data_IF_566790804128
#
_entry.id   IF_566790804128
#
_cell.length_a   1.000
_cell.length_b   1.000
_cell.length_c   1.000
_cell.angle_alpha   90.00
_cell.angle_beta   90.00
_cell.angle_gamma   90.00
#
_symmetry.space_group_name_H-M   'P 1'
#
loop_
_entity.id
_entity.type
_entity.pdbx_description
1 polymer ?
#
# COMPACT_ATOMS: atom_id res chain seq x y z
N UNK A 1 5.30 -21.81 1.71
CA UNK A 1 5.16 -20.74 2.37
C UNK A 1 5.63 -19.29 1.90
N UNK A 2 6.25 -19.67 -0.09
CA UNK A 2 6.57 -18.74 -0.48
C UNK A 2 5.38 -18.19 -1.50
N UNK A 3 4.67 -18.84 -1.77
CA UNK A 3 3.45 -18.60 -2.76
C UNK A 3 2.24 -17.81 -1.77
N UNK A 4 2.16 -18.20 -0.84
CA UNK A 4 0.97 -17.95 0.32
C UNK A 4 1.62 -16.49 0.64
N UNK A 5 2.50 -15.97 0.79
CA UNK A 5 3.19 -14.76 1.12
C UNK A 5 3.19 -13.93 0.13
N UNK A 6 3.44 -14.30 -1.05
CA UNK A 6 3.54 -13.23 -2.16
C UNK A 6 1.81 -12.85 -2.88
N UNK A 7 1.01 -14.45 -2.71
CA UNK A 7 -0.12 -14.17 -2.63
C UNK A 7 -1.12 -13.27 -1.37
N UNK A 8 -0.71 -13.28 -0.53
CA UNK A 8 -1.11 -12.18 0.34
C UNK A 8 -0.73 -10.88 0.23
N UNK A 9 0.64 -10.45 0.27
CA UNK A 9 1.22 -9.24 -0.15
C UNK A 9 0.27 -8.86 -1.34
N UNK A 10 -0.14 -9.31 -2.61
CA UNK A 10 -0.83 -8.82 -3.62
C UNK A 10 -2.46 -8.72 -3.49
N UNK A 11 -2.73 -9.79 -2.36
CA UNK A 11 -4.42 -9.78 -1.99
C UNK A 11 -4.66 -8.79 -1.02
N UNK A 12 -3.58 -7.97 -0.25
CA UNK A 12 -3.92 -6.61 0.53
C UNK A 12 -4.23 -5.46 -0.43
N UNK A 13 -3.41 -5.36 -1.00
CA UNK A 13 -3.90 -4.19 -2.06
C UNK A 13 -5.30 -4.45 -2.98
N UNK A 14 -5.44 -5.57 -3.09
CA UNK A 14 -7.17 -5.44 -3.54
C UNK A 14 -8.34 -5.37 -2.57
N UNK A 15 -7.74 -6.01 -1.54
CA UNK A 15 -8.45 -5.88 -0.64
C UNK A 15 -9.13 -4.25 -0.15
N UNK A 16 -8.04 -3.74 0.13
CA UNK A 16 -7.89 -2.47 0.52
C UNK A 16 -8.35 -1.46 -0.74
N UNK A 17 -8.25 -1.44 -1.53
CA UNK A 17 -8.27 -0.25 -2.97
C UNK A 17 -9.54 -0.79 -3.70
N UNK A 18 -10.37 -2.15 -3.73
CA UNK A 18 -11.51 -2.65 -4.28
C UNK A 18 -12.56 -2.75 -3.41
N UNK A 19 -12.54 -3.44 -1.50
CA UNK A 19 -13.44 -4.06 -1.22
C UNK A 19 -13.37 -3.21 -0.28
N UNK A 20 -12.48 -2.03 0.67
CA UNK A 20 -12.65 -1.45 1.70
C UNK A 20 -12.54 -0.09 1.44
N UNK A 21 -11.89 0.06 0.02
CA UNK A 21 -11.91 1.86 0.03
C UNK A 21 -13.33 2.05 -0.46
N UNK A 22 -14.34 3.15 0.41
CA UNK A 22 -15.22 3.75 -0.34
C UNK A 22 -15.23 4.98 -1.66
N UNK A 23 -16.39 4.80 -2.14
CA UNK A 23 -16.22 5.90 -3.02
C UNK A 23 -15.76 7.53 -3.21
N UNK A 24 -15.83 7.30 -1.70
CA UNK A 24 -15.58 8.89 -1.10
C UNK A 24 -13.82 9.06 -0.65
N UNK A 25 -13.42 7.67 -0.25
CA UNK A 25 -11.94 7.87 0.07
C UNK A 25 -11.39 7.90 -1.76
N UNK A 26 -11.81 7.34 -2.45
CA UNK A 26 -11.24 7.33 -4.01
C UNK A 26 -11.35 8.50 -4.87
N UNK A 27 -12.65 9.28 -4.69
CA UNK A 27 -12.64 10.29 -5.28
C UNK A 27 -11.62 11.73 -4.13
N UNK A 28 -12.09 11.96 -2.86
CA UNK A 28 -11.39 12.76 -1.80
C UNK A 28 -10.38 12.96 -1.92
N UNK A 29 -9.13 11.99 -2.52
CA UNK A 29 -7.56 11.37 -2.09
C UNK A 29 -7.03 12.07 -3.38
N UNK A 30 -7.97 12.40 -3.96
CA UNK A 30 -7.23 13.68 -5.71
C UNK A 30 -7.93 14.96 -5.64
N UNK A 31 -6.73 16.04 -5.45
CA UNK A 31 -6.43 17.33 -5.49
C UNK A 31 -7.57 17.93 -5.96
N UNK A 32 -7.44 17.41 -7.03
CA UNK A 32 -8.56 18.43 -8.27
C UNK A 32 -10.08 17.84 -8.04
N UNK A 33 -10.27 16.73 -7.15
CA UNK A 33 -11.80 16.55 -7.00
C UNK A 33 -12.90 17.76 -6.07
N UNK A 34 -13.82 18.09 -6.87
CA UNK A 34 -15.00 19.10 -6.22
C UNK A 34 -16.14 18.62 -5.54
N UNK A 35 -16.26 18.40 -4.42
CA UNK A 35 -17.23 18.16 -4.14
C UNK A 35 -17.72 18.77 -2.62
N UNK A 36 -19.02 18.83 -1.91
CA UNK A 36 -19.09 19.00 -0.73
C UNK A 36 -18.24 18.05 0.52
N UNK A 37 -17.95 17.47 0.05
CA UNK A 37 -17.39 16.72 1.37
C UNK A 37 -15.71 16.81 0.99
N UNK A 38 -15.00 17.30 -0.19
CA UNK A 38 -13.52 17.20 -0.65
C UNK A 38 -13.46 18.62 -0.12
N UNK A 39 -14.30 19.47 0.00
CA UNK A 39 -14.21 20.87 0.94
C UNK A 39 -14.41 20.85 2.63
N UNK A 40 -14.68 19.71 2.87
CA UNK A 40 -14.84 19.41 3.94
C UNK A 40 -13.43 19.12 4.87
N UNK A 41 -12.94 17.81 4.59
CA UNK A 41 -11.63 17.22 4.42
C UNK A 41 -10.69 17.56 3.42
N UNK A 42 -9.43 17.99 3.88
CA UNK A 42 -8.54 18.13 2.69
C UNK A 42 -7.93 16.87 1.82
N UNK A 43 -7.45 17.07 0.69
CA UNK A 43 -7.59 16.05 0.16
C UNK A 43 -5.88 14.76 0.68
N UNK A 44 -5.74 15.69 1.26
CA UNK A 44 -3.83 15.20 1.67
C UNK A 44 -4.30 13.98 2.78
N UNK A 45 -5.48 14.19 3.48
CA UNK A 45 -5.56 13.52 4.90
C UNK A 45 -5.92 12.11 4.01
N UNK A 46 -7.56 11.93 3.08
CA UNK A 46 -7.83 11.14 2.20
C UNK A 46 -6.71 10.04 1.55
N UNK A 47 -5.97 11.19 0.87
CA UNK A 47 -4.44 10.26 0.24
C UNK A 47 -3.59 9.57 1.77
N UNK A 48 -3.41 10.28 2.44
CA UNK A 48 -2.69 10.07 3.61
C UNK A 48 -3.11 9.16 4.65
N UNK A 49 -4.52 8.91 4.85
CA UNK A 49 -4.80 7.88 5.64
C UNK A 49 -5.37 6.24 4.36
N UNK A 50 -5.30 6.56 3.27
CA UNK A 50 -5.18 5.68 2.56
C UNK A 50 -4.42 5.14 2.50
N UNK A 51 -3.05 5.65 1.91
CA UNK A 51 -1.98 5.08 1.80
C UNK A 51 -1.32 4.38 2.99
N UNK A 52 -1.64 5.09 4.63
CA UNK A 52 -1.06 4.23 5.80
C UNK A 52 -2.07 3.11 6.38
N UNK A 53 -2.90 3.00 5.39
CA UNK A 53 -3.70 1.74 5.97
C UNK A 53 -2.94 0.34 4.24
N UNK A 54 -2.79 0.76 3.59
CA UNK A 54 -2.04 0.02 2.28
C UNK A 54 -0.53 -0.07 3.01
N UNK A 55 0.23 0.78 3.71
CA UNK A 55 1.26 0.40 4.47
C UNK A 55 0.92 -0.44 5.86
N UNK A 56 0.33 -0.39 6.39
CA UNK A 56 -0.24 -1.45 7.83
C UNK A 56 -0.04 -2.59 7.28
N UNK A 57 -0.97 -2.73 5.90
CA UNK A 57 -1.33 -4.02 5.16
C UNK A 57 -0.44 -4.79 5.05
N UNK A 58 0.50 -3.95 4.77
CA UNK A 58 1.69 -5.02 4.26
C UNK A 58 2.74 -5.16 5.67
N UNK A 59 2.20 -4.58 6.48
CA UNK A 59 3.35 -4.75 7.94
C UNK A 59 2.45 -5.90 8.75
N UNK A 60 1.38 -6.25 8.54
CA UNK A 60 0.66 -6.91 8.74
C UNK A 60 0.75 -8.31 8.57
N UNK A 61 0.98 -8.40 6.96
CA UNK A 61 0.73 -9.46 6.21
C UNK A 61 2.45 -9.85 6.88
N UNK A 62 3.42 -9.00 6.90
CA UNK A 62 4.83 -9.09 7.05
C UNK A 62 4.97 -10.27 8.45
N UNK A 63 4.61 -9.41 9.32
CA UNK A 63 4.45 -9.73 10.65
C UNK A 63 3.90 -11.11 11.00
N UNK A 64 3.08 -11.41 10.21
CA UNK A 64 2.08 -12.91 10.47
C UNK A 64 2.74 -13.98 9.81
N UNK A 65 3.96 -13.94 8.45
CA UNK A 65 4.42 -14.57 8.43
C UNK A 65 6.12 -14.57 9.32
N UNK A 66 5.92 -14.17 10.19
CA UNK A 66 7.11 -14.39 11.59
C UNK A 66 8.30 -13.22 11.08
N UNK A 67 8.57 -12.23 10.43
CA UNK A 67 9.27 -11.32 9.89
C UNK A 67 9.46 -10.46 11.05
N UNK A 68 10.63 -9.65 11.69
CA UNK A 68 10.75 -9.19 12.82
C UNK A 68 9.95 -7.72 12.60
N UNK A 69 10.38 -6.70 13.78
CA UNK A 69 9.68 -5.24 13.47
C UNK A 69 10.48 -4.59 12.43
N UNK A 70 11.81 -4.84 12.34
CA UNK A 70 12.71 -3.97 12.04
C UNK A 70 12.43 -4.37 10.48
N UNK A 71 11.91 -5.06 9.66
CA UNK A 71 10.96 -5.75 8.02
C UNK A 71 9.69 -5.29 7.88
N UNK A 72 9.12 -5.06 9.31
CA UNK A 72 7.91 -4.95 9.42
C UNK A 72 7.67 -3.22 9.52
N UNK A 73 8.72 -2.54 10.00
CA UNK A 73 8.18 -0.81 9.71
C UNK A 73 9.00 -0.16 8.49
N UNK A 74 10.00 -1.21 8.42
CA UNK A 74 10.89 -0.89 7.01
C UNK A 74 9.70 -0.47 5.74
N UNK A 75 9.13 -2.05 5.26
CA UNK A 75 8.11 -2.18 4.41
C UNK A 75 6.88 -1.75 4.69
N UNK A 76 6.15 -1.61 5.93
CA UNK A 76 4.84 -0.66 5.87
C UNK A 76 5.12 0.65 5.41
N UNK A 77 6.36 1.30 6.25
CA UNK A 77 6.79 2.95 5.89
C UNK A 77 7.45 2.97 4.48
N UNK A 78 7.51 2.23 3.82
CA UNK A 78 8.64 2.42 2.47
C UNK A 78 7.07 2.07 1.19
N UNK A 79 6.14 0.97 1.64
CA UNK A 79 5.03 0.83 0.91
C UNK A 79 4.13 2.39 0.66
N UNK A 80 3.85 2.74 2.56
CA UNK A 80 3.15 4.07 2.72
C UNK A 80 3.18 4.92 1.97
N UNK A 81 4.76 5.46 1.86
CA UNK A 81 5.67 6.63 0.90
C UNK A 81 5.55 5.98 -0.54
N UNK A 82 5.63 4.79 -1.08
CA UNK A 82 5.26 4.72 -2.56
C UNK A 82 4.08 4.64 -2.96
N UNK A 83 3.21 4.48 -2.51
CA UNK A 83 1.83 4.12 -2.25
C UNK A 83 0.85 5.55 -2.59
N UNK A 84 1.54 6.43 -1.66
CA UNK A 84 1.04 7.82 -1.86
C UNK A 84 1.18 8.58 -3.02
N UNK A 85 2.51 8.33 -3.47
CA UNK A 85 3.14 9.21 -4.12
C UNK A 85 2.86 8.42 -5.65
N UNK A 86 2.35 7.26 -5.60
CA UNK A 86 1.65 6.35 -7.17
C UNK A 86 0.51 6.77 -7.23
N UNK A 87 -0.44 6.58 -6.21
CA UNK A 87 -2.39 7.44 -5.98
C UNK A 87 -2.21 8.62 -6.52
N UNK A 88 -1.01 9.78 -6.19
CA UNK A 88 -0.88 11.42 -6.37
C UNK A 88 -0.77 10.78 -7.85
N UNK A 89 -0.06 10.41 -8.21
CA UNK A 89 0.36 10.40 -9.97
C UNK A 89 -0.87 10.33 -10.80
N UNK A 90 -1.82 9.10 -10.38
CA UNK A 90 -2.70 8.72 -10.99
C UNK A 90 -3.93 10.41 -10.84
N UNK A 91 -3.85 10.72 -9.54
CA UNK A 91 -4.80 11.38 -9.01
C UNK A 91 -4.48 13.03 -10.00
N UNK A 92 -3.67 12.94 -10.20
CA UNK A 92 -2.72 14.17 -10.79
C UNK A 92 -2.75 13.86 -12.50
N UNK A 93 -3.22 12.80 -12.76
CA UNK A 93 -3.62 12.47 -14.46
C UNK A 93 -2.14 12.40 -15.32
N UNK A 94 -1.15 12.01 -14.44
CA UNK A 94 0.13 11.74 -15.15
C UNK A 94 0.67 10.23 -15.65
N UNK A 95 -0.72 9.16 -15.27
CA UNK A 95 -1.48 7.53 -15.91
C UNK A 95 -2.77 7.46 -15.48
N UNK A 96 -2.93 6.39 -16.56
CA UNK A 96 -3.84 5.47 -16.01
C UNK A 96 -3.78 4.85 -15.21
N UNK A 97 -5.01 3.71 -14.99
CA UNK A 97 -5.56 2.68 -14.11
C UNK A 97 -4.67 1.31 -13.93
N UNK A 98 -4.17 1.41 -15.86
CA UNK A 98 -3.38 0.24 -15.68
C UNK A 98 -1.86 0.58 -15.47
N UNK A 99 -1.38 1.92 -15.53
CA UNK A 99 -0.28 1.91 -15.26
C UNK A 99 -0.02 1.83 -13.57
N UNK A 100 -1.34 2.20 -12.64
CA UNK A 100 -1.70 2.56 -11.08
C UNK A 100 -1.39 1.34 -11.46
N UNK A 101 -1.82 0.29 -11.35
CA UNK A 101 -2.38 -1.24 -11.04
C UNK A 101 -1.12 -1.73 -11.12
N UNK A 102 -0.08 -1.72 -12.20
CA UNK A 102 1.17 -2.10 -12.46
C UNK A 102 2.08 -1.94 -11.41
N UNK A 103 1.82 -0.41 -11.01
CA UNK A 103 3.00 0.18 -10.12
C UNK A 103 3.03 -0.70 -8.72
N UNK A 104 1.17 -0.18 -8.57
CA UNK A 104 1.09 -1.43 -7.30
C UNK A 104 1.27 -2.57 -7.10
N UNK A 105 1.14 -3.58 -8.08
CA UNK A 105 1.64 -4.37 -8.30
C UNK A 105 3.35 -5.19 -7.78
N UNK A 106 3.93 -4.71 -8.45
CA UNK A 106 5.52 -4.12 -8.89
C UNK A 106 5.88 -3.82 -7.41
N UNK A 107 5.15 -2.94 -6.54
CA UNK A 107 6.27 -2.64 -5.13
C UNK A 107 5.48 -3.96 -4.26
N UNK A 108 4.32 -4.93 -4.19
CA UNK A 108 4.41 -5.52 -4.07
C UNK A 108 5.37 -6.99 -4.40
N UNK A 109 5.91 -6.69 -5.41
CA UNK A 109 6.72 -8.01 -6.17
C UNK A 109 8.12 -7.65 -5.45
N UNK A 110 8.58 -6.49 -5.44
CA UNK A 110 9.81 -6.13 -4.78
C UNK A 110 9.95 -6.22 -3.08
N UNK A 111 8.60 -6.22 -2.61
CA UNK A 111 9.02 -6.47 -0.75
C UNK A 111 8.76 -8.04 -1.05
N UNK A 112 8.14 -8.92 -1.65
CA UNK A 112 8.80 -10.22 -1.81
C UNK A 112 10.07 -10.57 -2.29
N UNK A 113 10.97 -9.57 -3.24
CA UNK A 113 12.18 -10.34 -3.66
C UNK A 113 12.73 -9.83 -2.47
N UNK A 114 12.62 -8.57 -1.75
CA UNK A 114 13.70 -8.52 -0.25
C UNK A 114 13.64 -9.18 0.87
N UNK A 115 12.27 -9.22 1.23
CA UNK A 115 11.89 -10.53 2.02
C UNK A 115 12.72 -12.15 1.72
N UNK A 116 12.37 -12.59 0.39
CA UNK A 116 13.16 -13.66 0.22
C UNK A 116 14.32 -13.70 -0.21
N UNK A 117 15.50 -12.58 -0.69
CA UNK A 117 16.61 -12.23 -0.96
C UNK A 117 17.06 -12.44 0.69
N UNK A 118 16.75 -12.53 2.06
CA UNK A 118 17.44 -12.56 3.03
C UNK A 118 18.10 -11.19 3.63
N UNK A 119 17.46 -10.23 3.14
CA UNK A 119 17.63 -8.74 3.09
C UNK A 119 17.33 -8.18 4.88
N UNK A 120 15.77 -9.35 5.33
CA UNK A 120 15.63 -9.22 6.50
C UNK A 120 15.76 -10.69 7.00
N UNK A 121 16.14 -10.49 7.92
CA UNK A 121 16.50 -12.05 8.67
C UNK A 121 15.00 -12.28 9.45
N UNK A 122 14.26 -14.04 9.47
CA UNK A 122 13.40 -14.19 10.67
C UNK A 122 13.76 -13.78 11.98
N UNK A 123 13.05 -13.83 12.63
CA UNK A 123 12.86 -13.94 14.03
C UNK A 123 13.74 -14.93 14.12
N UNK A 124 14.47 -14.69 15.45
CA UNK A 124 15.15 -16.13 15.93
C UNK A 124 14.58 -16.57 16.54
N UNK A 125 14.89 -18.03 16.70
CA UNK A 125 13.85 -19.12 17.62
C UNK A 125 13.72 -18.57 19.01
N UNK A 126 12.46 -18.37 19.64
CA UNK A 126 11.96 -18.05 21.21
C UNK A 126 12.16 -19.25 21.84
#
# INVERSE_FOLDING_TARGET
>A
MLVALLFFLITTHALMDYALQSDAIATCKCRKFESPVSKAVPWYYWLSAHAILHGASIGAVVRWFGFDWTAVATLALAETVLHWFIDLGKCERLYGIDIDQALHVMCRLAWFALLVGEVFGPLPPG
#
